data_IF_082078252902
#
_entry.id   IF_082078252902
#
_cell.length_a   1.000
_cell.length_b   1.000
_cell.length_c   1.000
_cell.angle_alpha   90.00
_cell.angle_beta   90.00
_cell.angle_gamma   90.00
#
_symmetry.space_group_name_H-M   'P 1'
#
loop_
_entity.id
_entity.type
_entity.pdbx_description
1 polymer ?
2 non-polymer ?
3 water ?
#
# COMPACT_ATOMS: atom_id res chain seq x y z
N UNK A 22 -3.51 11.31 8.95
CA UNK A 22 -2.87 10.10 9.46
C UNK A 22 -1.39 10.10 9.11
N UNK A 23 -1.10 10.41 7.85
CA UNK A 23 0.22 10.21 7.29
C UNK A 23 0.41 11.10 6.06
N UNK A 24 1.66 11.31 5.66
CA UNK A 24 1.95 12.20 4.54
C UNK A 24 3.27 11.81 3.90
N UNK A 25 3.66 12.55 2.87
CA UNK A 25 4.88 12.25 2.12
C UNK A 25 6.15 12.30 2.96
N UNK A 26 6.18 13.18 3.97
CA UNK A 26 7.37 13.29 4.82
C UNK A 26 7.55 12.02 5.66
N UNK A 27 6.43 11.38 6.03
CA UNK A 27 6.44 10.14 6.79
C UNK A 27 6.92 8.97 5.96
N UNK A 28 6.82 9.09 4.64
CA UNK A 28 7.22 8.02 3.75
C UNK A 28 8.70 8.13 3.37
N UNK A 29 9.46 7.09 3.66
CA UNK A 29 10.88 7.07 3.37
C UNK A 29 11.13 6.50 1.99
N UNK A 30 11.99 7.15 1.22
CA UNK A 30 12.25 6.76 -0.16
C UNK A 30 11.06 6.94 -1.07
N UNK A 31 10.93 6.08 -2.07
CA UNK A 31 9.84 6.14 -3.04
C UNK A 31 9.76 7.49 -3.75
N UNK A 32 10.91 8.03 -4.14
CA UNK A 32 10.94 9.29 -4.89
C UNK A 32 10.02 9.24 -6.10
N UNK A 33 10.37 8.39 -7.05
CA UNK A 33 9.63 8.26 -8.30
C UNK A 33 8.12 8.13 -8.08
N UNK A 34 7.73 7.34 -7.08
CA UNK A 34 6.32 7.14 -6.77
C UNK A 34 5.66 8.45 -6.38
N UNK A 35 6.30 9.18 -5.47
CA UNK A 35 5.83 10.49 -5.05
C UNK A 35 5.67 11.43 -6.24
N UNK A 36 6.69 11.45 -7.10
CA UNK A 36 6.67 12.29 -8.31
C UNK A 36 5.45 11.98 -9.18
N UNK A 37 5.30 10.71 -9.52
CA UNK A 37 4.16 10.26 -10.32
C UNK A 37 2.85 10.74 -9.72
N UNK A 38 2.65 10.49 -8.43
CA UNK A 38 1.42 10.92 -7.77
C UNK A 38 1.28 12.45 -7.73
N UNK A 39 2.39 13.16 -7.84
CA UNK A 39 2.32 14.60 -7.95
C UNK A 39 1.76 14.99 -9.31
N UNK A 40 2.20 14.29 -10.34
CA UNK A 40 1.72 14.49 -11.71
C UNK A 40 0.24 14.09 -11.91
N UNK A 41 -0.17 12.99 -11.27
CA UNK A 41 -1.50 12.43 -11.48
C UNK A 41 -2.60 13.10 -10.68
N UNK A 42 -2.32 13.41 -9.41
CA UNK A 42 -3.36 14.00 -8.56
C UNK A 42 -3.06 15.30 -7.80
N UNK A 43 -1.91 15.36 -7.13
CA UNK A 43 -1.58 16.52 -6.30
C UNK A 43 -1.49 17.86 -7.05
N UNK A 44 -0.63 17.94 -8.06
CA UNK A 44 -0.56 19.17 -8.86
C UNK A 44 -1.90 19.52 -9.54
N UNK A 45 -2.45 18.58 -10.33
CA UNK A 45 -3.74 18.84 -10.98
C UNK A 45 -4.80 19.30 -9.99
N UNK A 46 -4.74 18.82 -8.76
CA UNK A 46 -5.71 19.24 -7.75
C UNK A 46 -5.46 20.64 -7.19
N UNK A 47 -4.19 20.99 -6.94
CA UNK A 47 -3.87 22.34 -6.47
C UNK A 47 -4.00 23.39 -7.57
N UNK A 48 -3.64 23.00 -8.78
CA UNK A 48 -3.69 23.91 -9.92
C UNK A 48 -4.36 23.25 -11.11
N UNK A 49 -5.70 23.23 -11.15
CA UNK A 49 -6.42 22.57 -12.24
C UNK A 49 -6.23 23.31 -13.56
N UNK A 50 -5.91 24.59 -13.44
CA UNK A 50 -5.78 25.46 -14.61
C UNK A 50 -4.60 25.08 -15.50
N UNK A 51 -3.62 24.40 -14.92
CA UNK A 51 -2.41 24.03 -15.65
C UNK A 51 -2.62 22.69 -16.35
N UNK A 52 -3.85 22.19 -16.29
CA UNK A 52 -4.21 20.94 -16.95
C UNK A 52 -5.59 21.09 -17.63
N UNK A 53 -5.57 21.90 -18.60
CA UNK A 53 -6.76 22.32 -19.34
C UNK A 53 -7.47 21.21 -20.08
N UNK A 54 -6.72 20.27 -20.63
CA UNK A 54 -7.34 19.18 -21.39
C UNK A 54 -8.19 18.19 -20.57
N UNK A 55 -7.94 18.06 -19.28
CA UNK A 55 -8.66 17.09 -18.49
C UNK A 55 -7.73 15.91 -18.32
N UNK A 56 -7.64 15.41 -17.09
CA UNK A 56 -6.56 14.53 -16.64
C UNK A 56 -7.11 13.41 -15.78
N UNK A 57 -6.55 12.22 -15.96
CA UNK A 57 -7.07 10.96 -15.42
C UNK A 57 -7.50 10.96 -13.99
N UNK A 58 -8.57 10.23 -13.67
CA UNK A 58 -8.96 9.99 -12.29
C UNK A 58 -8.63 8.57 -11.84
N UNK A 59 -8.34 7.76 -12.80
CA UNK A 59 -7.85 6.43 -12.51
C UNK A 59 -6.39 6.36 -12.13
N UNK A 60 -6.08 5.79 -10.97
CA UNK A 60 -4.69 5.61 -10.56
C UNK A 60 -4.49 4.17 -10.14
N UNK A 61 -3.44 3.53 -10.63
CA UNK A 61 -3.22 2.14 -10.28
C UNK A 61 -1.90 1.90 -9.55
N UNK A 62 -2.00 1.55 -8.28
CA UNK A 62 -0.84 1.15 -7.49
C UNK A 62 -0.75 -0.36 -7.54
N UNK A 63 0.40 -0.87 -7.95
CA UNK A 63 0.58 -2.31 -8.08
C UNK A 63 1.99 -2.71 -7.67
N UNK A 64 2.13 -3.94 -7.19
CA UNK A 64 3.40 -4.48 -6.74
C UNK A 64 3.15 -5.54 -5.69
N UNK A 65 4.22 -6.08 -5.10
CA UNK A 65 4.13 -7.14 -4.08
C UNK A 65 3.33 -6.68 -2.85
N UNK A 66 2.65 -7.62 -2.17
CA UNK A 66 1.77 -7.28 -1.05
C UNK A 66 2.55 -6.97 0.20
N UNK A 67 1.94 -6.20 1.10
CA UNK A 67 2.59 -5.79 2.34
C UNK A 67 3.65 -4.74 2.10
N UNK A 68 3.54 -4.02 0.99
CA UNK A 68 4.47 -2.95 0.65
C UNK A 68 4.01 -1.50 0.86
N UNK A 69 2.82 -1.30 1.42
CA UNK A 69 2.40 0.02 1.85
C UNK A 69 1.58 0.85 0.88
N UNK A 70 0.90 0.20 -0.05
CA UNK A 70 0.07 0.89 -1.04
C UNK A 70 -1.09 1.67 -0.41
N UNK A 71 -1.64 1.13 0.67
CA UNK A 71 -2.72 1.78 1.39
C UNK A 71 -2.20 3.06 2.05
N UNK A 72 -1.08 2.91 2.76
CA UNK A 72 -0.40 4.04 3.37
C UNK A 72 -0.15 5.15 2.34
N UNK A 73 0.28 4.76 1.14
CA UNK A 73 0.59 5.70 0.07
C UNK A 73 -0.67 6.43 -0.37
N UNK A 74 -1.76 5.69 -0.58
CA UNK A 74 -3.02 6.30 -0.96
C UNK A 74 -3.50 7.32 0.08
N UNK A 75 -3.45 6.92 1.34
CA UNK A 75 -3.88 7.79 2.44
C UNK A 75 -3.03 9.04 2.53
N UNK A 76 -1.73 8.89 2.29
CA UNK A 76 -0.83 10.03 2.29
C UNK A 76 -1.22 11.00 1.17
N UNK A 77 -1.47 10.48 -0.02
CA UNK A 77 -1.91 11.30 -1.13
C UNK A 77 -3.18 12.07 -0.72
N UNK A 78 -4.12 11.37 -0.10
CA UNK A 78 -5.34 12.00 0.38
C UNK A 78 -5.01 13.16 1.33
N UNK A 79 -4.04 12.93 2.20
CA UNK A 79 -3.60 13.92 3.17
C UNK A 79 -3.01 15.18 2.53
N UNK A 80 -2.18 14.99 1.49
CA UNK A 80 -1.48 16.10 0.85
C UNK A 80 -2.41 17.08 0.11
N UNK A 81 -3.46 16.56 -0.51
CA UNK A 81 -4.47 17.40 -1.16
C UNK A 81 -5.65 17.70 -0.23
N UNK A 82 -5.52 17.28 1.03
CA UNK A 82 -6.57 17.44 2.03
C UNK A 82 -7.90 16.93 1.52
N UNK A 83 -7.90 15.68 1.08
CA UNK A 83 -9.06 15.09 0.45
C UNK A 83 -9.93 14.31 1.43
N UNK A 84 -11.04 13.79 0.92
CA UNK A 84 -11.85 12.81 1.62
C UNK A 84 -11.28 11.45 1.26
N UNK A 85 -11.18 10.56 2.23
CA UNK A 85 -10.64 9.24 1.95
C UNK A 85 -11.69 8.17 2.22
N UNK A 86 -11.97 7.35 1.21
CA UNK A 86 -12.94 6.25 1.40
C UNK A 86 -12.31 4.94 0.99
N UNK A 87 -12.06 4.08 1.97
CA UNK A 87 -11.46 2.78 1.69
C UNK A 87 -12.53 1.75 1.32
N UNK A 88 -12.17 0.87 0.40
CA UNK A 88 -13.07 -0.18 -0.06
C UNK A 88 -12.29 -1.45 -0.33
N UNK A 89 -12.83 -2.58 0.14
CA UNK A 89 -12.24 -3.87 -0.14
C UNK A 89 -13.07 -4.58 -1.20
N UNK A 90 -12.42 -5.00 -2.27
CA UNK A 90 -13.12 -5.62 -3.38
C UNK A 90 -13.75 -6.95 -2.97
N UNK A 91 -13.29 -7.59 -1.86
CA UNK A 91 -13.82 -8.88 -1.40
C UNK A 91 -15.03 -8.71 -0.49
N UNK A 92 -15.29 -7.49 -0.04
CA UNK A 92 -16.47 -7.19 0.76
C UNK A 92 -17.71 -7.09 -0.12
N UNK A 93 -17.59 -6.34 -1.22
CA UNK A 93 -18.71 -6.14 -2.12
C UNK A 93 -18.90 -7.35 -3.04
N UNK A 94 -17.96 -8.28 -2.98
CA UNK A 94 -18.12 -9.56 -3.66
C UNK A 94 -18.51 -10.61 -2.62
N UNK A 95 -19.78 -11.03 -2.69
CA UNK A 95 -20.33 -11.99 -1.75
C UNK A 95 -21.78 -12.32 -2.11
N UNK A 99 -25.49 -11.37 -8.69
CA UNK A 99 -25.94 -10.96 -7.37
C UNK A 99 -26.37 -9.50 -7.34
N UNK A 100 -27.11 -9.13 -6.31
CA UNK A 100 -27.58 -7.74 -6.16
C UNK A 100 -26.62 -6.77 -5.47
N UNK A 101 -25.50 -7.26 -4.99
CA UNK A 101 -24.54 -6.41 -4.29
C UNK A 101 -23.96 -5.40 -5.28
N UNK A 102 -24.46 -5.47 -6.51
CA UNK A 102 -24.07 -4.57 -7.59
C UNK A 102 -24.35 -3.08 -7.33
N UNK A 103 -25.48 -2.78 -6.70
CA UNK A 103 -25.89 -1.39 -6.50
C UNK A 103 -24.92 -0.61 -5.60
N UNK A 104 -24.42 -1.27 -4.57
CA UNK A 104 -23.49 -0.64 -3.64
C UNK A 104 -22.27 -0.04 -4.34
N UNK A 105 -21.81 -0.73 -5.39
CA UNK A 105 -20.72 -0.23 -6.19
C UNK A 105 -20.96 1.21 -6.63
N UNK A 106 -22.21 1.52 -6.95
CA UNK A 106 -22.59 2.90 -7.24
C UNK A 106 -22.88 3.69 -5.96
N UNK A 107 -23.22 3.02 -4.91
CA UNK A 107 -23.45 3.64 -3.61
C UNK A 107 -22.24 4.50 -3.28
N UNK A 108 -21.06 3.89 -3.38
CA UNK A 108 -19.82 4.56 -3.00
C UNK A 108 -19.58 5.85 -3.79
N UNK A 109 -19.53 5.73 -5.12
CA UNK A 109 -19.32 6.90 -5.97
C UNK A 109 -20.31 8.00 -5.64
N UNK A 110 -21.58 7.61 -5.48
CA UNK A 110 -22.63 8.57 -5.17
C UNK A 110 -22.26 9.34 -3.90
N UNK A 111 -22.04 8.61 -2.81
CA UNK A 111 -21.63 9.23 -1.56
C UNK A 111 -20.46 10.18 -1.78
N UNK A 112 -19.51 9.76 -2.61
CA UNK A 112 -18.30 10.55 -2.86
C UNK A 112 -18.60 11.89 -3.53
N UNK A 113 -19.31 11.85 -4.65
CA UNK A 113 -19.73 13.06 -5.34
C UNK A 113 -20.43 13.99 -4.37
N UNK A 114 -21.45 13.46 -3.70
CA UNK A 114 -22.27 14.26 -2.79
C UNK A 114 -21.43 14.94 -1.70
N UNK A 115 -20.57 14.17 -1.04
CA UNK A 115 -19.69 14.70 0.00
C UNK A 115 -18.77 15.78 -0.55
N UNK A 116 -18.21 15.51 -1.74
CA UNK A 116 -17.36 16.48 -2.42
C UNK A 116 -18.07 17.82 -2.56
N UNK A 117 -19.28 17.80 -3.15
CA UNK A 117 -20.07 19.02 -3.28
C UNK A 117 -20.22 19.66 -1.91
N UNK A 118 -20.68 18.85 -0.96
CA UNK A 118 -20.96 19.27 0.40
C UNK A 118 -19.84 20.13 0.98
N UNK A 119 -18.66 19.55 1.14
CA UNK A 119 -17.60 20.15 1.94
C UNK A 119 -16.62 21.01 1.17
N UNK A 120 -16.84 21.16 -0.14
CA UNK A 120 -15.87 21.83 -0.99
C UNK A 120 -14.54 21.10 -0.82
N UNK A 121 -14.54 19.82 -1.18
CA UNK A 121 -13.37 18.96 -1.03
C UNK A 121 -13.30 17.95 -2.16
N UNK A 122 -12.09 17.61 -2.60
CA UNK A 122 -11.92 16.47 -3.50
C UNK A 122 -12.14 15.17 -2.75
N UNK A 123 -12.54 14.12 -3.45
CA UNK A 123 -12.77 12.83 -2.83
C UNK A 123 -11.90 11.76 -3.47
N UNK A 124 -11.51 10.77 -2.68
CA UNK A 124 -10.70 9.67 -3.17
C UNK A 124 -11.33 8.35 -2.76
N UNK A 125 -11.75 7.56 -3.73
CA UNK A 125 -12.17 6.21 -3.47
C UNK A 125 -10.97 5.30 -3.66
N UNK A 126 -10.49 4.73 -2.57
CA UNK A 126 -9.38 3.79 -2.63
C UNK A 126 -9.92 2.37 -2.64
N UNK A 127 -9.56 1.62 -3.67
CA UNK A 127 -9.95 0.21 -3.75
C UNK A 127 -8.77 -0.73 -3.61
N UNK A 128 -8.77 -1.54 -2.55
CA UNK A 128 -7.77 -2.59 -2.42
C UNK A 128 -8.23 -3.84 -3.18
N UNK A 129 -7.28 -4.58 -3.73
CA UNK A 129 -7.59 -5.82 -4.45
C UNK A 129 -8.54 -5.59 -5.62
N UNK A 130 -8.20 -4.64 -6.48
CA UNK A 130 -9.06 -4.27 -7.61
C UNK A 130 -9.35 -5.46 -8.53
N UNK A 131 -8.35 -6.37 -8.75
CA UNK A 131 -8.47 -7.51 -9.65
C UNK A 131 -9.57 -8.46 -9.21
N UNK A 132 -10.06 -8.19 -7.99
CA UNK A 132 -11.15 -9.03 -7.46
C UNK A 132 -12.47 -8.76 -8.17
N UNK A 133 -12.67 -7.53 -8.63
CA UNK A 133 -13.92 -7.18 -9.32
C UNK A 133 -14.11 -7.98 -10.61
N UNK A 134 -13.05 -8.67 -11.03
CA UNK A 134 -13.10 -9.48 -12.25
C UNK A 134 -13.51 -10.91 -11.95
N UNK A 145 -19.48 -11.19 -12.49
CA UNK A 145 -19.27 -10.90 -13.91
C UNK A 145 -20.07 -9.68 -14.36
N UNK A 146 -21.21 -9.46 -13.71
CA UNK A 146 -22.09 -8.34 -14.06
C UNK A 146 -21.71 -7.01 -13.43
N UNK A 147 -21.33 -7.04 -12.15
CA UNK A 147 -21.06 -5.83 -11.38
C UNK A 147 -19.88 -5.03 -11.93
N UNK A 148 -18.86 -5.76 -12.36
CA UNK A 148 -17.66 -5.18 -12.97
C UNK A 148 -18.04 -4.15 -14.03
N UNK A 149 -19.04 -4.49 -14.83
CA UNK A 149 -19.54 -3.60 -15.88
C UNK A 149 -20.04 -2.27 -15.32
N UNK A 150 -20.90 -2.28 -14.32
CA UNK A 150 -21.37 -1.06 -13.68
C UNK A 150 -20.18 -0.27 -13.15
N UNK A 151 -19.29 -0.92 -12.43
CA UNK A 151 -18.09 -0.25 -11.92
C UNK A 151 -17.42 0.57 -13.00
N UNK A 152 -16.99 -0.11 -14.06
CA UNK A 152 -16.41 0.55 -15.23
C UNK A 152 -17.25 1.75 -15.70
N UNK A 153 -18.56 1.55 -15.69
CA UNK A 153 -19.44 2.70 -15.94
C UNK A 153 -19.07 3.85 -15.02
N UNK A 154 -19.21 3.62 -13.73
CA UNK A 154 -18.94 4.61 -12.70
C UNK A 154 -17.60 5.30 -12.86
N UNK A 155 -16.59 4.53 -13.27
CA UNK A 155 -15.31 5.10 -13.68
C UNK A 155 -15.56 6.08 -14.81
N UNK A 156 -16.15 5.59 -15.90
CA UNK A 156 -16.36 6.44 -17.06
C UNK A 156 -17.14 7.70 -16.71
N UNK A 157 -17.97 7.62 -15.68
CA UNK A 157 -18.69 8.77 -15.18
C UNK A 157 -17.80 9.76 -14.47
N UNK A 158 -16.56 9.36 -14.21
CA UNK A 158 -15.62 10.25 -13.54
C UNK A 158 -15.32 11.51 -14.35
N UNK A 159 -14.89 11.34 -15.60
CA UNK A 159 -14.58 12.48 -16.45
C UNK A 159 -15.83 13.16 -17.01
N UNK A 167 -13.01 14.08 -7.82
CA UNK A 167 -13.08 12.71 -7.33
C UNK A 167 -12.12 11.77 -8.07
N UNK A 168 -11.25 11.09 -7.32
CA UNK A 168 -10.28 10.19 -7.90
C UNK A 168 -10.51 8.78 -7.40
N UNK A 169 -10.08 7.81 -8.18
CA UNK A 169 -10.07 6.43 -7.74
C UNK A 169 -8.66 5.85 -7.80
N UNK A 170 -8.11 5.55 -6.63
CA UNK A 170 -6.85 4.83 -6.56
C UNK A 170 -7.18 3.37 -6.32
N UNK A 171 -6.92 2.54 -7.31
CA UNK A 171 -7.03 1.11 -7.14
C UNK A 171 -5.67 0.54 -6.80
N UNK A 172 -5.66 -0.58 -6.10
CA UNK A 172 -4.41 -1.23 -5.74
C UNK A 172 -4.53 -2.73 -6.01
N UNK A 173 -3.48 -3.30 -6.59
CA UNK A 173 -3.51 -4.72 -6.91
C UNK A 173 -2.16 -5.39 -6.72
N UNK A 174 -2.18 -6.60 -6.18
CA UNK A 174 -0.98 -7.40 -6.10
C UNK A 174 -0.86 -8.30 -7.32
N UNK A 175 -1.92 -8.34 -8.13
CA UNK A 175 -1.95 -9.16 -9.34
C UNK A 175 -2.49 -8.35 -10.52
N UNK A 176 -1.65 -7.49 -11.10
CA UNK A 176 -2.06 -6.59 -12.19
C UNK A 176 -2.30 -7.31 -13.51
N UNK A 177 -1.65 -8.43 -13.73
CA UNK A 177 -1.86 -9.17 -14.95
C UNK A 177 -3.34 -9.46 -15.08
N UNK A 178 -3.90 -10.06 -14.05
CA UNK A 178 -5.28 -10.48 -14.09
C UNK A 178 -6.21 -9.43 -14.66
N UNK A 179 -5.80 -8.17 -14.58
CA UNK A 179 -6.61 -7.08 -15.12
C UNK A 179 -6.62 -7.11 -16.63
N UNK A 180 -7.81 -7.20 -17.22
CA UNK A 180 -7.93 -7.22 -18.68
C UNK A 180 -7.74 -5.81 -19.22
N UNK A 181 -7.36 -5.72 -20.48
CA UNK A 181 -7.03 -4.43 -21.10
C UNK A 181 -8.17 -3.41 -20.98
N UNK A 182 -9.40 -3.86 -21.19
CA UNK A 182 -10.57 -2.98 -21.16
C UNK A 182 -10.75 -2.32 -19.80
N UNK A 183 -10.41 -3.07 -18.74
CA UNK A 183 -10.46 -2.57 -17.37
C UNK A 183 -9.31 -1.60 -17.16
N UNK A 184 -8.13 -2.05 -17.56
CA UNK A 184 -6.89 -1.30 -17.40
C UNK A 184 -6.91 0.03 -18.17
N UNK A 185 -7.87 0.18 -19.08
CA UNK A 185 -7.99 1.43 -19.83
C UNK A 185 -8.56 2.59 -19.00
N UNK A 186 -9.35 2.25 -17.97
CA UNK A 186 -9.90 3.28 -17.09
C UNK A 186 -8.87 3.82 -16.11
N UNK A 187 -7.76 3.11 -15.95
CA UNK A 187 -6.67 3.67 -15.17
C UNK A 187 -5.50 3.95 -16.09
N UNK A 188 -5.32 5.23 -16.39
CA UNK A 188 -4.31 5.68 -17.34
C UNK A 188 -2.96 5.78 -16.66
N UNK A 189 -2.97 6.21 -15.40
CA UNK A 189 -1.77 6.34 -14.60
C UNK A 189 -1.52 5.07 -13.79
N UNK A 190 -0.41 4.40 -14.04
CA UNK A 190 -0.10 3.14 -13.36
C UNK A 190 1.23 3.22 -12.63
N UNK A 191 1.20 3.01 -11.32
CA UNK A 191 2.40 3.19 -10.50
C UNK A 191 2.85 1.91 -9.79
N UNK A 192 4.12 1.57 -9.98
CA UNK A 192 4.70 0.37 -9.40
C UNK A 192 5.31 0.66 -8.02
N UNK A 193 4.74 0.05 -6.99
CA UNK A 193 5.29 0.17 -5.65
C UNK A 193 6.05 -1.12 -5.32
N UNK A 194 7.39 -1.04 -5.36
CA UNK A 194 8.29 -2.18 -5.17
C UNK A 194 8.58 -2.54 -3.71
N UNK A 195 9.36 -3.59 -3.54
CA UNK A 195 9.80 -4.03 -2.24
C UNK A 195 10.60 -2.91 -1.60
N UNK A 196 10.55 -2.81 -0.26
CA UNK A 196 11.33 -1.81 0.46
C UNK A 196 12.83 -1.99 0.27
N UNK A 197 13.55 -0.91 0.03
CA UNK A 197 14.99 -0.98 -0.10
C UNK A 197 15.66 -0.76 1.24
N UNK A 198 17.00 -0.73 1.24
CA UNK A 198 17.77 -0.65 2.46
C UNK A 198 17.33 0.50 3.37
N UNK A 199 17.24 1.70 2.80
CA UNK A 199 16.85 2.88 3.57
C UNK A 199 15.47 2.72 4.20
N UNK A 200 14.53 2.21 3.41
CA UNK A 200 13.17 1.95 3.91
C UNK A 200 13.14 0.84 4.96
N UNK A 201 13.82 -0.27 4.69
CA UNK A 201 13.86 -1.36 5.65
C UNK A 201 14.48 -0.91 6.98
N UNK A 202 15.48 -0.04 6.89
CA UNK A 202 16.08 0.55 8.07
C UNK A 202 15.05 1.42 8.80
N UNK A 203 14.26 2.17 8.02
CA UNK A 203 13.20 2.95 8.62
C UNK A 203 12.20 2.08 9.38
N UNK A 204 11.76 0.99 8.74
CA UNK A 204 10.82 0.05 9.34
C UNK A 204 11.35 -0.60 10.62
N UNK A 205 12.60 -1.04 10.59
CA UNK A 205 13.19 -1.62 11.80
C UNK A 205 13.28 -0.56 12.89
N UNK A 206 13.66 0.66 12.53
CA UNK A 206 13.78 1.73 13.51
C UNK A 206 12.41 2.03 14.13
N UNK A 207 11.36 1.98 13.31
CA UNK A 207 10.01 2.20 13.81
C UNK A 207 9.55 1.10 14.76
N UNK A 208 9.57 -0.14 14.26
CA UNK A 208 8.99 -1.27 14.99
C UNK A 208 9.75 -1.65 16.27
N UNK A 209 11.04 -1.32 16.33
CA UNK A 209 11.83 -1.62 17.55
C UNK A 209 11.95 -0.44 18.51
N UNK A 210 11.37 0.71 18.15
CA UNK A 210 11.58 1.92 18.95
C UNK A 210 11.07 1.75 20.37
N UNK A 211 10.05 0.92 20.52
CA UNK A 211 9.34 0.74 21.78
C UNK A 211 9.74 -0.51 22.58
N UNK A 212 10.63 -1.34 22.06
CA UNK A 212 11.04 -2.57 22.74
C UNK A 212 12.55 -2.62 23.06
N UNK A 213 12.93 -3.47 24.02
CA UNK A 213 14.33 -3.54 24.43
C UNK A 213 15.21 -4.36 23.49
N UNK A 214 16.21 -3.71 22.90
CA UNK A 214 17.21 -4.41 22.10
C UNK A 214 18.55 -4.50 22.83
N UNK A 215 19.27 -5.59 22.56
CA UNK A 215 20.65 -5.73 22.99
C UNK A 215 21.45 -4.56 22.43
N UNK A 216 22.42 -4.07 23.21
CA UNK A 216 23.22 -2.92 22.81
C UNK A 216 24.10 -3.22 21.59
N UNK A 217 24.21 -4.49 21.25
CA UNK A 217 25.00 -4.89 20.08
C UNK A 217 24.19 -4.93 18.78
N UNK A 218 22.87 -4.80 18.88
CA UNK A 218 22.05 -4.89 17.69
C UNK A 218 22.18 -3.63 16.85
N UNK A 219 22.59 -3.83 15.61
CA UNK A 219 22.68 -2.77 14.62
C UNK A 219 21.45 -2.84 13.71
N UNK A 220 20.64 -1.78 13.73
CA UNK A 220 19.48 -1.70 12.85
C UNK A 220 19.91 -1.79 11.39
N UNK A 221 21.13 -1.34 11.12
CA UNK A 221 21.67 -1.34 9.77
C UNK A 221 21.92 -2.77 9.29
N UNK A 222 22.49 -3.58 10.17
CA UNK A 222 22.67 -4.99 9.89
C UNK A 222 21.33 -5.66 9.59
N UNK A 223 20.33 -5.46 10.44
CA UNK A 223 19.00 -6.00 10.19
C UNK A 223 18.52 -5.60 8.79
N UNK A 224 18.62 -4.31 8.49
CA UNK A 224 18.23 -3.82 7.16
C UNK A 224 18.91 -4.61 6.04
N UNK A 225 20.22 -4.78 6.13
CA UNK A 225 20.95 -5.56 5.13
C UNK A 225 20.45 -7.02 5.03
N UNK A 226 20.37 -7.68 6.18
CA UNK A 226 19.92 -9.07 6.24
C UNK A 226 18.49 -9.27 5.72
N UNK A 227 17.72 -8.20 5.62
CA UNK A 227 16.32 -8.29 5.20
C UNK A 227 16.06 -8.00 3.72
N UNK A 228 17.12 -7.85 2.94
CA UNK A 228 16.99 -7.67 1.50
C UNK A 228 16.06 -8.75 0.94
N UNK A 229 15.04 -8.32 0.21
CA UNK A 229 14.08 -9.23 -0.38
C UNK A 229 12.75 -9.34 0.35
N UNK A 230 12.73 -9.02 1.65
CA UNK A 230 11.47 -9.12 2.40
C UNK A 230 10.52 -7.95 2.15
N UNK A 231 9.33 -8.02 2.73
CA UNK A 231 8.35 -6.95 2.56
C UNK A 231 8.29 -6.11 3.84
N UNK A 232 7.50 -5.04 3.79
CA UNK A 232 7.27 -4.20 4.96
C UNK A 232 6.57 -5.02 6.02
N UNK A 233 5.49 -5.70 5.62
CA UNK A 233 4.77 -6.60 6.51
C UNK A 233 5.71 -7.65 7.07
N UNK A 234 6.56 -8.19 6.21
CA UNK A 234 7.58 -9.15 6.66
C UNK A 234 8.40 -8.61 7.81
N UNK A 235 8.86 -7.36 7.68
CA UNK A 235 9.67 -6.74 8.74
C UNK A 235 8.85 -6.62 10.02
N UNK A 236 7.63 -6.12 9.88
CA UNK A 236 6.75 -6.00 11.03
C UNK A 236 6.63 -7.33 11.76
N UNK A 237 6.33 -8.38 11.00
CA UNK A 237 6.14 -9.72 11.54
C UNK A 237 7.42 -10.26 12.19
N UNK A 238 8.58 -9.95 11.62
CA UNK A 238 9.84 -10.40 12.18
C UNK A 238 10.07 -9.78 13.55
N UNK A 239 9.81 -8.48 13.65
CA UNK A 239 9.97 -7.78 14.92
C UNK A 239 8.98 -8.31 15.96
N UNK A 240 7.73 -8.50 15.53
CA UNK A 240 6.70 -9.06 16.41
C UNK A 240 7.13 -10.44 16.91
N UNK A 241 7.69 -11.24 16.01
CA UNK A 241 8.19 -12.55 16.36
C UNK A 241 9.27 -12.46 17.45
N UNK A 242 10.31 -11.66 17.22
CA UNK A 242 11.38 -11.53 18.20
C UNK A 242 10.85 -11.12 19.59
N UNK A 243 9.91 -10.18 19.55
CA UNK A 243 9.30 -9.71 20.77
C UNK A 243 8.55 -10.83 21.52
N UNK A 244 7.70 -11.57 20.78
CA UNK A 244 6.98 -12.71 21.35
C UNK A 244 7.96 -13.70 21.96
N UNK A 245 9.02 -14.00 21.23
CA UNK A 245 10.02 -14.94 21.71
C UNK A 245 10.49 -14.55 23.11
N UNK A 246 10.96 -13.31 23.23
CA UNK A 246 11.46 -12.89 24.55
C UNK A 246 10.36 -12.83 25.62
N UNK A 247 9.13 -12.51 25.23
CA UNK A 247 8.02 -12.46 26.20
C UNK A 247 7.69 -13.85 26.74
N UNK A 248 7.68 -14.83 25.83
CA UNK A 248 7.50 -16.22 26.20
C UNK A 248 8.56 -16.61 27.20
N UNK A 249 9.82 -16.27 26.93
CA UNK A 249 10.86 -16.56 27.92
C UNK A 249 10.61 -15.86 29.26
N UNK A 250 10.15 -14.62 29.22
CA UNK A 250 9.90 -13.88 30.44
C UNK A 250 8.91 -14.63 31.29
N UNK A 251 7.78 -15.02 30.70
CA UNK A 251 6.76 -15.77 31.43
C UNK A 251 7.24 -17.14 31.92
N UNK A 252 7.96 -17.86 31.05
CA UNK A 252 8.44 -19.19 31.43
C UNK A 252 9.41 -19.16 32.61
N UNK A 253 10.33 -18.20 32.60
CA UNK A 253 11.33 -18.09 33.65
C UNK A 253 10.84 -17.20 34.78
N UNK A 254 9.55 -16.92 34.75
CA UNK A 254 8.95 -16.11 35.77
C UNK A 254 9.92 -15.04 36.13
N UNK A 255 10.15 -14.17 35.17
CA UNK A 255 10.85 -12.95 35.41
C UNK A 255 9.74 -11.99 35.24
N UNK A 256 9.93 -10.77 35.70
CA UNK A 256 8.87 -9.80 35.59
C UNK A 256 9.23 -8.90 34.45
N UNK A 257 10.06 -9.42 33.57
CA UNK A 257 10.66 -8.50 32.63
C UNK A 257 11.17 -9.36 31.49
N UNK A 258 11.23 -8.80 30.29
CA UNK A 258 11.79 -9.54 29.15
C UNK A 258 13.26 -9.26 28.91
N UNK A 259 14.00 -10.27 28.50
CA UNK A 259 15.40 -10.06 28.21
C UNK A 259 15.52 -9.24 26.93
N UNK A 260 16.65 -8.58 26.76
CA UNK A 260 16.89 -7.82 25.54
C UNK A 260 16.91 -8.76 24.34
N UNK A 261 16.31 -8.31 23.25
CA UNK A 261 16.33 -9.06 22.00
C UNK A 261 17.70 -8.90 21.35
N UNK A 262 18.31 -10.03 21.00
CA UNK A 262 19.65 -10.02 20.44
C UNK A 262 19.65 -10.20 18.94
N UNK A 263 20.83 -10.15 18.33
CA UNK A 263 20.96 -10.28 16.89
C UNK A 263 20.70 -11.74 16.51
N UNK A 264 21.08 -12.64 17.41
CA UNK A 264 20.92 -14.07 17.16
C UNK A 264 19.45 -14.42 17.12
N UNK A 265 18.64 -13.82 17.98
CA UNK A 265 17.18 -13.98 17.90
C UNK A 265 16.68 -13.71 16.48
N UNK A 266 17.05 -12.55 15.94
CA UNK A 266 16.63 -12.17 14.59
C UNK A 266 17.15 -13.13 13.52
N UNK A 267 18.38 -13.60 13.69
CA UNK A 267 18.96 -14.54 12.74
C UNK A 267 18.25 -15.89 12.75
N UNK A 268 17.95 -16.42 13.94
CA UNK A 268 17.14 -17.61 14.08
C UNK A 268 15.83 -17.44 13.31
N UNK A 269 15.14 -16.35 13.63
CA UNK A 269 13.87 -16.06 12.96
C UNK A 269 14.02 -16.06 11.44
N UNK A 270 15.05 -15.39 10.94
CA UNK A 270 15.30 -15.32 9.50
C UNK A 270 15.64 -16.68 8.89
N UNK A 271 16.27 -17.55 9.68
CA UNK A 271 16.50 -18.93 9.27
C UNK A 271 15.16 -19.62 9.02
N UNK A 272 14.24 -19.48 9.97
CA UNK A 272 12.92 -20.08 9.77
C UNK A 272 12.06 -19.36 8.74
N UNK A 273 11.84 -18.06 8.91
CA UNK A 273 10.88 -17.34 8.06
C UNK A 273 11.51 -16.74 6.79
N UNK A 274 10.79 -16.85 5.68
CA UNK A 274 11.32 -16.45 4.38
C UNK A 274 10.43 -15.39 3.76
N UNK A 275 10.97 -14.62 2.78
CA UNK A 275 10.17 -13.57 2.15
C UNK A 275 8.83 -14.12 1.70
N UNK A 276 7.76 -13.38 2.02
CA UNK A 276 6.42 -13.85 1.74
C UNK A 276 6.13 -13.59 0.27
N UNK A 277 7.13 -13.04 -0.41
CA UNK A 277 7.06 -12.82 -1.84
C UNK A 277 8.28 -13.42 -2.54
N UNK A 278 8.04 -14.04 -3.69
CA UNK A 278 9.04 -14.80 -4.40
C UNK A 278 9.88 -13.95 -5.35
N UNK A 279 11.17 -14.30 -5.50
CA UNK A 279 12.03 -13.59 -6.47
C UNK A 279 11.47 -13.60 -7.89
N UNK A 280 10.75 -14.65 -8.27
CA UNK A 280 10.21 -14.73 -9.62
C UNK A 280 8.97 -13.86 -9.79
N UNK A 281 8.25 -13.64 -8.70
CA UNK A 281 7.07 -12.78 -8.71
C UNK A 281 7.49 -11.33 -8.98
N UNK A 282 8.64 -10.96 -8.44
CA UNK A 282 9.20 -9.64 -8.67
C UNK A 282 9.45 -9.45 -10.15
N UNK A 283 10.16 -10.40 -10.75
CA UNK A 283 10.39 -10.41 -12.19
C UNK A 283 9.07 -10.30 -12.96
N UNK A 284 8.07 -11.05 -12.51
CA UNK A 284 6.73 -10.99 -13.09
C UNK A 284 6.15 -9.57 -13.04
N UNK A 285 6.52 -8.80 -12.01
CA UNK A 285 6.13 -7.39 -11.97
C UNK A 285 6.94 -6.58 -12.98
N UNK A 286 8.26 -6.82 -13.00
CA UNK A 286 9.16 -6.06 -13.88
C UNK A 286 8.83 -6.19 -15.37
N UNK A 287 8.40 -7.37 -15.80
CA UNK A 287 8.06 -7.56 -17.22
C UNK A 287 6.68 -7.03 -17.60
N UNK A 288 5.78 -6.96 -16.62
CA UNK A 288 4.46 -6.38 -16.83
C UNK A 288 4.59 -4.86 -16.90
N UNK A 289 5.44 -4.30 -16.06
CA UNK A 289 5.58 -2.87 -16.06
C UNK A 289 6.22 -2.59 -17.38
N UNK A 290 7.15 -3.44 -17.77
CA UNK A 290 7.79 -3.27 -19.05
C UNK A 290 6.73 -3.43 -20.11
N UNK A 291 5.82 -4.36 -19.90
CA UNK A 291 4.81 -4.60 -20.91
C UNK A 291 3.97 -3.37 -21.15
N UNK A 292 3.63 -2.67 -20.09
CA UNK A 292 2.81 -1.47 -20.25
C UNK A 292 1.39 -1.74 -19.81
X LIG B 1 1.39 -3.35 -1.22
#
# INVERSE_FOLDING_TARGET
GPIDPFTNTSPPEEVVITEKPKVSFKDIVGLDDVKEALREAIIYPTKRPDLFPLGWPRGILLYGPPGCGKTMIAAAVANEIDSIFMQLDAASVMSKWLGEAEKNVANVFKMAREESKKQNKPAIIFIDQLDALLGVYSTEVGGEARVRNQFLKEMDGLLDKSENYKVYVIGATNKPWRLDEAFLRRFQKRIYVPLPDYEQRLSLFKYYTSKIKLDTEVSLEELAKLTEGYTASDIRDIVQAAHIKVVKEMFKNNLGEPRTITLQDFKDILKVRMPSVNPELIKAYEAWTEKFKAL
CL CL
#
